data_IF_016880982755
#
_entry.id   IF_016880982755
#
_cell.length_a   1.000
_cell.length_b   1.000
_cell.length_c   1.000
_cell.angle_alpha   90.00
_cell.angle_beta   90.00
_cell.angle_gamma   90.00
#
_symmetry.space_group_name_H-M   'P 1'
#
loop_
_entity.id
_entity.type
_entity.pdbx_description
1 polymer ?
#
# COMPACT_ATOMS: atom_id res chain seq x y z
N UNK A 1 -60.65 9.65 17.03
CA UNK A 1 -59.56 10.21 16.59
C UNK A 1 -57.99 9.95 17.01
N UNK A 2 -57.64 9.46 18.35
CA UNK A 2 -56.34 8.59 18.73
C UNK A 2 -55.81 7.70 17.60
N UNK A 3 -56.99 6.50 17.41
CA UNK A 3 -56.57 5.53 16.83
C UNK A 3 -55.41 5.90 15.30
N UNK A 4 -56.09 6.71 14.47
CA UNK A 4 -56.04 7.57 13.42
C UNK A 4 -54.78 8.23 13.46
N UNK A 5 -54.81 8.64 14.28
CA UNK A 5 -53.55 9.69 15.12
C UNK A 5 -51.76 8.55 15.27
N UNK A 6 -51.86 7.88 15.70
CA UNK A 6 -51.06 6.72 16.45
C UNK A 6 -50.60 5.92 15.16
N UNK A 7 -52.06 5.55 14.02
CA UNK A 7 -51.26 4.84 12.86
C UNK A 7 -50.52 5.83 12.26
N UNK A 8 -50.68 7.03 11.84
CA UNK A 8 -50.00 7.95 10.92
C UNK A 8 -48.20 8.35 11.54
N UNK A 9 -48.56 7.89 12.69
CA UNK A 9 -46.96 8.28 13.41
C UNK A 9 -46.30 7.22 13.11
N UNK A 10 -46.93 5.63 13.42
CA UNK A 10 -45.97 5.01 12.91
C UNK A 10 -46.16 4.54 11.36
N UNK A 11 -46.49 5.25 10.83
CA UNK A 11 -45.89 5.29 9.54
C UNK A 11 -45.03 6.49 8.90
N UNK A 12 -45.31 7.18 10.14
CA UNK A 12 -43.83 8.47 9.97
C UNK A 12 -42.99 7.86 9.95
N UNK A 13 -42.21 7.01 11.23
CA UNK A 13 -41.61 6.36 11.78
C UNK A 13 -40.71 4.99 10.92
N UNK A 14 -41.49 4.57 10.14
CA UNK A 14 -41.37 3.18 9.09
C UNK A 14 -40.82 4.20 8.07
N UNK A 15 -40.67 5.23 7.40
CA UNK A 15 -40.47 6.33 6.46
C UNK A 15 -39.03 6.41 6.47
N UNK A 16 -38.99 6.71 7.89
CA UNK A 16 -37.37 7.17 8.15
C UNK A 16 -36.48 6.27 8.32
N UNK A 17 -36.60 4.76 8.05
CA UNK A 17 -35.75 3.63 7.73
C UNK A 17 -34.82 3.32 6.87
N UNK A 18 -35.05 4.19 5.95
CA UNK A 18 -34.52 3.20 4.59
C UNK A 18 -34.17 4.94 3.98
N UNK A 19 -32.83 5.40 3.80
CA UNK A 19 -31.86 6.14 3.66
C UNK A 19 -30.49 5.07 3.80
N UNK A 20 -30.32 4.12 3.89
CA UNK A 20 -29.32 3.53 2.89
C UNK A 20 -29.36 3.77 1.68
N UNK A 21 -28.27 4.95 1.06
CA UNK A 21 -28.14 5.04 -0.17
C UNK A 21 -27.81 3.86 -0.64
N UNK A 22 -28.65 3.82 -2.02
CA UNK A 22 -28.12 2.56 -2.52
C UNK A 22 -27.12 3.44 -3.69
N UNK A 23 -26.08 3.08 -2.78
CA UNK A 23 -24.58 3.14 -4.04
C UNK A 23 -24.12 2.32 -4.59
N UNK A 24 -23.93 2.85 -5.77
CA UNK A 24 -23.68 2.27 -6.90
C UNK A 24 -22.15 0.92 -6.47
N UNK A 25 -21.92 -0.01 -6.50
CA UNK A 25 -20.82 -0.85 -6.71
C UNK A 25 -19.64 0.01 -6.63
N UNK A 26 -18.75 -0.04 -5.98
CA UNK A 26 -17.03 0.82 -6.14
C UNK A 26 -16.10 -0.62 -5.61
N UNK A 27 -15.07 -0.39 -6.63
CA UNK A 27 -14.20 -1.63 -6.48
C UNK A 27 -12.95 -1.19 -6.63
N UNK A 28 -12.01 -1.50 -5.35
CA UNK A 28 -10.64 -1.24 -4.62
C UNK A 28 -10.11 -1.78 -4.67
N UNK A 29 -8.41 -2.17 -5.25
CA UNK A 29 -8.00 -2.99 -5.43
C UNK A 29 -6.61 -2.52 -4.31
N UNK A 30 -5.62 -3.46 -3.51
CA UNK A 30 -5.01 -3.44 -2.79
C UNK A 30 -3.66 -4.32 -2.97
N UNK A 31 -2.64 -4.26 -2.51
CA UNK A 31 -1.92 -5.43 -2.10
C UNK A 31 -1.20 -5.48 -0.89
N UNK A 32 -1.00 -6.63 -0.68
CA UNK A 32 -0.32 -6.54 1.29
C UNK A 32 0.64 -5.53 1.13
N UNK A 33 0.40 -4.47 2.33
CA UNK A 33 1.24 -4.16 2.61
C UNK A 33 1.05 -3.12 4.15
N UNK A 34 2.01 -3.10 4.89
CA UNK A 34 1.84 -2.62 6.61
C UNK A 34 0.70 -1.72 6.76
N UNK A 35 0.76 -0.83 5.41
CA UNK A 35 0.58 0.63 5.65
C UNK A 35 -1.33 0.38 5.17
N UNK A 36 -1.60 -0.54 4.44
CA UNK A 36 -2.86 -0.93 4.00
C UNK A 36 -3.40 -1.51 5.29
N UNK A 37 -2.94 -2.23 5.81
CA UNK A 37 -4.23 -2.58 6.92
C UNK A 37 -5.08 -2.08 7.48
N UNK A 38 -5.30 -1.01 7.32
CA UNK A 38 -6.54 0.04 7.81
C UNK A 38 -8.02 -0.92 6.92
N UNK A 39 -7.34 -0.99 5.67
CA UNK A 39 -8.46 -1.03 4.46
C UNK A 39 -9.20 -2.91 4.78
N UNK A 40 -7.96 -2.88 5.24
CA UNK A 40 -8.30 -4.94 5.77
C UNK A 40 -9.26 -5.09 6.80
N UNK A 41 -8.63 -4.36 7.95
CA UNK A 41 -9.48 -4.15 9.30
C UNK A 41 -11.03 -3.70 8.64
N UNK A 42 -11.14 -2.69 8.13
CA UNK A 42 -12.74 -2.09 8.26
C UNK A 42 -13.06 -3.51 7.10
N UNK A 43 -12.71 -4.06 6.24
CA UNK A 43 -13.09 -5.07 5.13
C UNK A 43 -13.84 -6.48 6.09
N UNK A 44 -12.79 -6.33 7.27
CA UNK A 44 -13.12 -7.81 7.91
C UNK A 44 -14.02 -7.14 9.15
N UNK A 45 -14.45 -5.82 9.73
CA UNK A 45 -15.07 -5.62 10.24
C UNK A 45 -16.44 -5.18 9.61
N UNK A 46 -16.57 -5.54 7.99
CA UNK A 46 -17.80 -5.48 8.01
C UNK A 46 -18.29 -3.93 7.34
N UNK A 47 -17.44 -2.71 7.53
CA UNK A 47 -17.71 -1.51 7.35
C UNK A 47 -17.58 -0.98 6.35
N UNK A 48 -17.71 -2.08 5.29
CA UNK A 48 -17.30 -1.31 3.70
C UNK A 48 -18.67 -2.02 3.12
N UNK A 49 -18.87 -2.62 3.72
CA UNK A 49 -20.79 -2.96 3.16
C UNK A 49 -21.78 -1.86 3.21
N UNK A 50 -21.68 -0.87 4.25
CA UNK A 50 -22.47 0.29 4.68
C UNK A 50 -22.34 1.54 2.98
N UNK A 51 -21.42 0.70 3.01
CA UNK A 51 -20.55 2.27 1.54
C UNK A 51 -20.89 1.39 0.28
N UNK A 52 -21.20 -0.01 -0.34
CA UNK A 52 -20.89 -0.64 -1.18
C UNK A 52 -19.78 -0.98 -1.83
N UNK A 53 -18.70 -1.08 -0.96
CA UNK A 53 -17.31 -0.72 -1.65
C UNK A 53 -16.98 -2.38 -0.77
N UNK A 54 -16.36 -3.01 -2.42
CA UNK A 54 -15.71 -4.02 -2.69
C UNK A 54 -14.27 -4.05 -2.55
N UNK A 55 -13.32 -4.75 -1.69
CA UNK A 55 -12.37 -4.65 -1.75
C UNK A 55 -11.66 -5.48 -1.72
N UNK A 56 -10.51 -5.93 -3.45
CA UNK A 56 -9.72 -6.64 -4.17
C UNK A 56 -8.59 -7.12 -3.06
N UNK A 57 -8.02 -7.83 -3.10
CA UNK A 57 -6.61 -8.06 -2.37
C UNK A 57 -5.59 -8.76 -3.72
N UNK A 58 -4.69 -8.58 -3.97
CA UNK A 58 -4.09 -8.73 -5.33
C UNK A 58 -2.60 -8.77 -4.68
N UNK A 59 -1.70 -9.69 -5.17
CA UNK A 59 -0.45 -9.71 -4.37
C UNK A 59 0.87 -9.19 -4.94
N UNK A 60 0.54 -8.57 -6.08
CA UNK A 60 1.44 -7.51 -6.54
C UNK A 60 1.40 -5.98 -7.16
N UNK A 61 2.22 -5.19 -6.94
CA UNK A 61 1.76 -3.98 -7.10
C UNK A 61 2.03 -3.36 -8.85
N UNK A 62 1.96 -4.41 -9.77
CA UNK A 62 2.12 -4.45 -11.02
C UNK A 62 0.61 -4.93 -10.89
N UNK A 63 -0.08 -6.21 -10.87
CA UNK A 63 -1.01 -6.91 -10.71
C UNK A 63 -2.28 -5.64 -10.37
N UNK A 64 -1.74 -4.74 -9.46
CA UNK A 64 -2.86 -4.13 -9.08
C UNK A 64 -3.03 -2.49 -9.83
N UNK A 65 -2.03 -2.06 -10.70
CA UNK A 65 -2.35 -1.31 -12.10
C UNK A 65 -2.69 -1.79 -12.67
N UNK A 66 -2.55 -3.19 -13.03
CA UNK A 66 -3.14 -3.58 -14.40
C UNK A 66 -4.74 -3.96 -14.43
N UNK A 67 -5.64 -4.43 -12.97
CA UNK A 67 -6.37 -4.07 -12.87
C UNK A 67 -7.36 -2.94 -12.60
N UNK A 68 -6.63 -2.10 -12.29
CA UNK A 68 -7.28 -0.45 -12.96
C UNK A 68 -7.15 -0.49 -14.01
N UNK A 69 -6.02 -0.56 -14.99
CA UNK A 69 -6.00 0.13 -16.13
C UNK A 69 -7.09 -0.54 -17.31
N UNK A 70 -7.52 -2.15 -16.78
CA UNK A 70 -8.43 -3.02 -17.63
C UNK A 70 -9.66 -2.88 -17.11
N UNK A 71 -9.96 -1.72 -15.73
CA UNK A 71 -11.15 -1.28 -15.41
C UNK A 71 -12.03 -2.73 -14.95
N UNK A 72 -11.46 -3.09 -15.00
CA UNK A 72 -11.42 -4.17 -13.23
C UNK A 72 -11.88 -3.96 -11.77
N UNK A 73 -10.87 -2.76 -11.71
CA UNK A 73 -10.72 -1.79 -10.61
C UNK A 73 -11.10 -0.15 -10.74
N UNK A 74 -12.10 0.27 -9.79
CA UNK A 74 -12.99 1.64 -9.98
C UNK A 74 -11.40 2.42 -9.22
N UNK A 75 -10.50 2.21 -8.40
CA UNK A 75 -9.66 2.57 -7.60
C UNK A 75 -8.47 1.35 -7.03
N UNK A 76 -7.56 1.67 -6.97
CA UNK A 76 -6.33 1.62 -6.45
C UNK A 76 -5.56 1.84 -5.47
N UNK A 77 -4.74 1.04 -4.31
CA UNK A 77 -3.70 2.03 -3.82
C UNK A 77 -2.51 1.48 -4.10
N UNK A 78 -1.67 2.40 -4.42
CA UNK A 78 -0.30 2.08 -4.82
C UNK A 78 0.49 3.83 -4.40
N UNK A 79 1.60 3.49 -4.88
CA UNK A 79 2.68 4.65 -4.49
C UNK A 79 2.73 5.71 -5.97
N UNK A 80 3.65 6.88 -5.55
CA UNK A 80 4.01 7.73 -6.48
C UNK A 80 4.44 7.03 -8.10
N UNK A 81 4.91 6.09 -7.49
CA UNK A 81 5.81 5.59 -9.40
C UNK A 81 4.41 5.12 -10.27
N UNK A 82 3.68 3.88 -9.86
CA UNK A 82 2.65 3.03 -10.19
C UNK A 82 1.51 4.78 -10.85
N UNK A 83 1.45 5.62 -9.84
CA UNK A 83 0.54 6.98 -10.55
C UNK A 83 1.52 7.61 -11.44
N UNK A 84 2.66 7.75 -11.56
CA UNK A 84 3.51 8.42 -12.28
C UNK A 84 3.65 7.89 -13.75
N UNK A 85 3.22 6.53 -14.13
CA UNK A 85 3.15 5.29 -15.03
C UNK A 85 1.95 5.50 -16.00
N UNK A 86 1.28 5.79 -14.58
CA UNK A 86 -0.76 5.46 -15.68
C UNK A 86 -0.54 6.92 -15.75
N UNK A 87 -0.60 7.72 -15.13
CA UNK A 87 -0.74 9.24 -15.58
C UNK A 87 -0.15 9.80 -16.83
N UNK A 88 0.69 8.83 -17.62
CA UNK A 88 1.37 9.03 -18.53
C UNK A 88 0.33 8.98 -19.93
N UNK A 89 -0.85 7.98 -19.76
CA UNK A 89 -1.78 7.62 -20.79
C UNK A 89 -3.18 7.86 -20.25
N UNK A 90 -3.20 8.24 -18.53
CA UNK A 90 -4.39 8.85 -17.82
C UNK A 90 -4.31 9.95 -17.53
N UNK A 91 -4.71 11.35 -18.14
CA UNK A 91 -4.31 11.96 -17.00
C UNK A 91 -5.39 12.99 -16.50
N UNK A 92 -6.56 12.16 -16.07
CA UNK A 92 -7.62 12.16 -15.22
C UNK A 92 -7.43 11.61 -14.10
N UNK A 93 -6.03 10.54 -13.73
CA UNK A 93 -5.74 10.09 -12.35
C UNK A 93 -5.99 11.10 -11.69
N UNK A 94 -5.83 10.81 -10.28
CA UNK A 94 -5.90 11.54 -9.30
C UNK A 94 -5.60 10.97 -7.88
N UNK A 95 -4.80 11.63 -6.85
CA UNK A 95 -4.96 10.66 -5.42
C UNK A 95 -6.21 11.19 -5.03
N UNK A 96 -6.75 10.64 -4.06
CA UNK A 96 -8.19 10.61 -3.13
C UNK A 96 -7.81 10.94 -2.04
N UNK A 97 -6.79 9.91 -1.52
CA UNK A 97 -6.52 10.09 0.16
C UNK A 97 -4.98 9.38 0.33
N UNK A 98 -4.63 9.91 1.37
CA UNK A 98 -3.34 9.35 1.40
C UNK A 98 -3.46 7.62 2.79
N UNK A 99 -2.10 7.16 2.54
CA UNK A 99 -2.03 6.38 3.93
C UNK A 99 -1.26 6.46 4.35
N UNK A 100 0.13 6.39 4.08
CA UNK A 100 1.36 6.70 4.83
C UNK A 100 2.69 7.33 3.63
N UNK A 101 3.72 7.20 4.52
CA UNK A 101 5.11 7.12 3.48
C UNK A 101 6.40 6.10 3.95
N UNK A 102 6.64 5.75 3.72
CA UNK A 102 7.96 4.65 3.70
C UNK A 102 8.76 5.00 4.64
N UNK A 103 9.24 4.75 5.73
CA UNK A 103 10.29 5.11 6.61
C UNK A 103 10.93 3.61 7.41
N UNK A 104 11.29 3.12 6.19
CA UNK A 104 12.29 1.99 6.21
C UNK A 104 11.40 0.66 6.01
N UNK A 105 10.37 0.92 5.50
CA UNK A 105 9.07 -0.18 4.94
C UNK A 105 9.68 -0.49 3.43
N UNK A 106 10.24 0.00 2.41
CA UNK A 106 10.65 -0.22 1.78
C UNK A 106 12.48 -0.81 1.65
N UNK A 107 12.91 -1.70 1.10
CA UNK A 107 13.89 -2.58 1.84
C UNK A 107 14.70 -3.45 0.54
N UNK A 108 16.15 -3.10 0.67
CA UNK A 108 16.96 -3.80 0.32
C UNK A 108 17.31 -4.88 1.28
N UNK A 109 17.13 -6.17 0.70
CA UNK A 109 17.79 -7.22 0.94
C UNK A 109 18.64 -8.25 0.36
N UNK A 110 19.52 -9.28 0.66
CA UNK A 110 21.21 -9.73 -0.03
C UNK A 110 21.28 -10.86 0.73
N UNK A 111 22.00 -11.65 0.01
CA UNK A 111 22.29 -12.93 0.53
C UNK A 111 24.03 -13.04 0.91
N UNK A 112 24.51 -11.85 0.25
CA UNK A 112 25.36 -11.58 1.15
C UNK A 112 25.90 -10.25 1.59
N UNK A 113 26.88 -9.16 1.99
CA UNK A 113 27.27 -8.23 2.65
C UNK A 113 27.22 -7.16 1.51
N UNK A 114 27.00 -5.56 1.82
CA UNK A 114 27.31 -4.13 1.01
C UNK A 114 29.06 -4.61 0.62
N UNK A 115 29.69 -4.84 1.49
CA UNK A 115 31.01 -4.72 1.00
C UNK A 115 31.47 -6.07 0.06
N UNK A 116 30.88 -7.37 0.34
CA UNK A 116 30.98 -8.69 -1.23
C UNK A 116 30.23 -7.96 -2.21
N UNK A 117 29.49 -7.12 -2.06
CA UNK A 117 29.03 -6.72 -3.73
C UNK A 117 29.51 -5.71 -4.09
N UNK A 118 29.92 -4.76 -3.40
CA UNK A 118 31.00 -3.88 -4.19
C UNK A 118 32.42 -4.75 -4.42
N UNK A 119 32.82 -5.79 -3.78
CA UNK A 119 34.42 -6.25 -4.23
C UNK A 119 33.98 -7.18 -5.55
N UNK A 120 32.50 -8.05 -5.77
CA UNK A 120 32.55 -9.13 -6.68
C UNK A 120 32.77 -8.35 -8.11
N UNK A 121 33.32 -9.08 -8.87
CA UNK A 121 33.34 -9.44 -10.36
C UNK A 121 32.05 -10.39 -10.88
N UNK A 122 31.55 -10.85 -10.24
CA UNK A 122 30.78 -11.70 -10.78
C UNK A 122 29.17 -10.96 -11.19
N UNK A 123 28.43 -11.23 -11.78
CA UNK A 123 26.93 -10.34 -11.85
C UNK A 123 26.15 -10.34 -10.93
N UNK A 124 25.35 -9.88 -10.32
CA UNK A 124 24.62 -9.57 -9.82
C UNK A 124 23.07 -9.74 -9.98
N UNK A 125 22.25 -11.28 -8.89
CA UNK A 125 21.06 -11.03 -9.57
C UNK A 125 19.96 -10.29 -9.03
N UNK A 126 18.78 -9.56 -9.66
CA UNK A 126 18.10 -8.88 -8.92
C UNK A 126 17.27 -8.97 -8.98
N UNK A 127 16.40 -9.38 -8.15
CA UNK A 127 14.91 -9.66 -7.69
C UNK A 127 14.37 -8.60 -7.50
N UNK A 128 13.23 -8.70 -8.37
CA UNK A 128 12.20 -7.05 -7.86
C UNK A 128 10.72 -7.38 -8.59
N UNK A 129 9.73 -6.66 -8.71
CA UNK A 129 8.63 -6.38 -9.60
C UNK A 129 8.90 -5.05 -10.29
N UNK A 130 9.33 -5.35 -11.57
CA UNK A 130 9.81 -4.52 -12.73
C UNK A 130 9.09 -3.33 -13.04
N UNK A 131 7.85 -3.53 -13.04
CA UNK A 131 6.99 -2.39 -12.83
C UNK A 131 5.92 -1.85 -12.17
N UNK A 132 7.08 -1.62 -10.97
CA UNK A 132 6.64 -1.16 -9.61
C UNK A 132 7.68 0.17 -8.57
N UNK A 133 7.70 0.45 -7.78
CA UNK A 133 8.61 1.23 -7.12
C UNK A 133 9.51 0.69 -6.73
N UNK A 134 9.94 -0.80 -6.67
CA UNK A 134 11.10 -1.31 -6.45
C UNK A 134 11.96 -1.46 -7.59
N UNK A 135 11.59 -0.71 -8.65
CA UNK A 135 12.76 -0.35 -10.07
C UNK A 135 13.23 0.69 -9.71
N UNK A 136 12.85 1.46 -8.86
CA UNK A 136 13.04 3.19 -8.45
C UNK A 136 14.24 2.82 -7.37
N UNK A 137 13.77 1.98 -6.17
CA UNK A 137 14.31 1.89 -4.88
C UNK A 137 16.09 1.69 -5.49
N UNK A 138 15.97 -0.26 -6.13
CA UNK A 138 17.02 -0.30 -6.95
C UNK A 138 17.74 0.34 -7.17
N UNK A 139 17.45 1.55 -8.12
CA UNK A 139 18.11 2.72 -8.74
C UNK A 139 18.80 3.51 -7.68
N UNK A 140 18.28 3.76 -6.86
CA UNK A 140 18.70 4.70 -5.66
C UNK A 140 19.66 4.22 -4.75
N UNK A 141 19.66 3.09 -4.53
CA UNK A 141 20.52 2.08 -4.01
C UNK A 141 21.89 1.97 -4.18
N UNK A 142 21.73 1.63 -6.03
CA UNK A 142 22.65 1.19 -6.70
C UNK A 142 23.64 2.52 -6.88
N UNK A 143 22.84 4.11 -7.29
CA UNK A 143 23.60 5.70 -6.98
C UNK A 143 24.10 5.51 -5.59
N UNK A 144 23.24 5.76 -4.29
CA UNK A 144 23.62 5.89 -3.12
C UNK A 144 24.99 5.18 -3.01
N UNK A 145 25.20 3.70 -2.94
CA UNK A 145 26.21 2.57 -2.32
C UNK A 145 27.39 2.89 -3.66
N UNK A 146 27.55 3.66 -5.04
CA UNK A 146 28.87 2.96 -6.24
C UNK A 146 28.64 1.98 -7.06
N UNK A 147 27.40 1.82 -7.20
CA UNK A 147 27.25 0.19 -7.56
C UNK A 147 26.61 0.17 -8.80
N UNK A 148 26.49 1.14 -9.84
CA UNK A 148 25.65 1.76 -11.30
C UNK A 148 26.59 0.65 -12.19
N UNK A 149 27.98 0.61 -11.86
CA UNK A 149 28.81 -0.04 -13.05
C UNK A 149 28.66 -1.06 -12.41
N UNK A 150 27.91 -2.29 -11.85
CA UNK A 150 27.37 -3.37 -11.78
C UNK A 150 26.90 -4.05 -12.71
N UNK A 151 27.29 -5.77 -13.19
CA UNK A 151 26.37 -5.65 -14.01
C UNK A 151 25.80 -6.58 -13.38
N UNK A 152 24.09 -6.59 -13.70
CA UNK A 152 22.93 -6.91 -13.29
C UNK A 152 21.93 -8.02 -13.71
N UNK A 153 21.51 -8.84 -13.39
CA UNK A 153 20.86 -9.94 -14.05
C UNK A 153 19.38 -9.69 -13.49
N UNK A 154 18.17 -8.69 -14.03
CA UNK A 154 17.29 -8.44 -13.54
C UNK A 154 16.08 -9.34 -13.62
N UNK A 155 15.69 -9.89 -12.71
CA UNK A 155 14.66 -11.49 -12.67
C UNK A 155 12.99 -10.54 -12.12
N UNK A 156 12.39 -10.18 -12.78
CA UNK A 156 11.27 -10.33 -12.50
C UNK A 156 10.33 -11.15 -11.96
N UNK A 157 10.08 -10.61 -10.28
CA UNK A 157 9.31 -12.05 -9.84
C UNK A 157 8.02 -10.96 -8.58
N UNK A 158 7.30 -11.27 -8.58
CA UNK A 158 6.11 -10.72 -7.88
C UNK A 158 6.60 -11.26 -6.10
N UNK A 159 6.45 -10.37 -4.87
CA UNK A 159 7.08 -10.76 -3.61
C UNK A 159 6.48 -12.21 -2.71
N UNK A 160 5.43 -12.25 -3.27
CA UNK A 160 4.72 -14.14 -3.08
C UNK A 160 5.62 -14.91 -3.28
N UNK A 161 5.91 -15.17 -4.17
CA UNK A 161 7.01 -15.70 -4.97
C UNK A 161 8.56 -15.53 -4.32
N UNK A 162 8.77 -14.60 -4.16
CA UNK A 162 10.28 -13.88 -3.76
C UNK A 162 10.44 -14.07 -2.49
N UNK A 163 9.19 -13.93 -1.85
CA UNK A 163 9.34 -14.50 -0.32
C UNK A 163 9.32 -15.62 0.16
N UNK A 164 9.41 -16.73 -0.61
CA UNK A 164 9.87 -18.12 -0.75
C UNK A 164 11.31 -18.66 -1.13
N UNK A 165 12.24 -17.53 -1.90
CA UNK A 165 13.77 -17.78 -1.82
C UNK A 165 14.26 -17.85 -0.41
N UNK A 166 15.18 -19.05 -0.75
CA UNK A 166 16.25 -19.27 0.50
C UNK A 166 18.07 -18.63 0.34
N UNK A 167 18.41 -17.87 1.01
CA UNK A 167 19.85 -17.26 0.87
C UNK A 167 20.72 -18.48 0.42
N UNK A 168 20.58 -19.48 0.82
CA UNK A 168 21.63 -20.54 0.92
C UNK A 168 21.34 -21.27 -0.63
N UNK A 169 20.66 -21.04 -1.07
CA UNK A 169 19.76 -22.52 -2.21
C UNK A 169 20.67 -20.87 -3.60
N UNK A 170 20.70 -19.83 -3.41
CA UNK A 170 21.34 -18.98 -4.31
C UNK A 170 22.90 -19.36 -4.33
N UNK A 171 23.62 -19.41 -5.38
CA UNK A 171 24.70 -19.47 -5.71
C UNK A 171 25.34 -18.09 -6.29
N UNK A 172 24.58 -17.02 -6.22
CA UNK A 172 25.34 -15.51 -7.13
C UNK A 172 25.21 -14.94 -5.87
N UNK A 173 25.93 -13.79 -5.43
CA UNK A 173 25.56 -12.40 -4.74
C UNK A 173 23.73 -11.72 -5.49
N UNK A 174 23.11 -11.64 -4.73
CA UNK A 174 21.63 -11.37 -5.41
C UNK A 174 21.06 -10.49 -4.15
N UNK A 175 20.50 -9.40 -4.53
CA UNK A 175 20.01 -8.58 -4.12
C UNK A 175 18.14 -9.14 -4.66
N UNK A 176 17.49 -8.53 -3.30
CA UNK A 176 16.20 -8.72 -3.70
C UNK A 176 15.37 -7.48 -2.84
N UNK A 177 14.34 -7.11 -3.60
CA UNK A 177 14.23 -5.61 -3.86
C UNK A 177 12.50 -5.80 -3.04
N UNK A 178 12.18 -5.47 -1.69
CA UNK A 178 11.03 -6.10 -1.05
C UNK A 178 10.88 -4.99 -0.34
N UNK A 179 9.54 -5.38 0.47
CA UNK A 179 8.95 -4.53 1.26
C UNK A 179 8.10 -5.03 2.79
N UNK A 180 8.04 -4.64 3.07
CA UNK A 180 7.39 -4.98 4.65
C UNK A 180 5.69 -5.44 4.30
N UNK A 181 5.07 -6.37 4.77
CA UNK A 181 5.70 -7.28 5.74
C UNK A 181 7.02 -8.52 4.94
N UNK A 182 7.35 -9.04 3.49
CA UNK A 182 7.73 -10.03 2.82
C UNK A 182 9.03 -9.75 3.18
N UNK A 183 9.72 -8.80 3.85
CA UNK A 183 11.05 -8.45 4.35
C UNK A 183 11.24 -9.69 5.20
N UNK A 184 10.79 -9.69 6.22
CA UNK A 184 10.22 -10.58 7.86
C UNK A 184 9.98 -11.78 7.57
N UNK A 185 9.57 -12.87 6.24
CA UNK A 185 9.70 -13.71 5.54
C UNK A 185 11.23 -14.17 5.42
N UNK A 186 11.81 -13.33 4.05
CA UNK A 186 12.93 -13.08 3.49
C UNK A 186 14.12 -13.52 4.78
N UNK A 187 14.15 -12.43 5.90
CA UNK A 187 15.18 -12.43 7.12
C UNK A 187 14.63 -13.91 7.75
N UNK A 188 14.18 -14.55 7.98
CA UNK A 188 13.67 -16.05 8.18
C UNK A 188 14.41 -16.75 7.72
N UNK A 189 14.34 -16.17 6.10
CA UNK A 189 14.84 -17.35 4.92
C UNK A 189 16.49 -17.27 4.56
N UNK A 190 17.31 -16.11 5.61
CA UNK A 190 18.42 -15.81 5.74
C UNK A 190 19.20 -14.91 5.09
N UNK A 191 17.87 -14.03 4.74
CA UNK A 191 18.70 -12.93 3.67
C UNK A 191 18.47 -11.67 5.15
N UNK A 192 19.86 -10.61 4.86
CA UNK A 192 19.75 -9.69 5.63
C UNK A 192 19.40 -8.17 4.62
N UNK A 193 18.92 -7.25 6.08
CA UNK A 193 18.53 -6.10 5.05
C UNK A 193 19.85 -5.59 4.97
N UNK A 194 20.10 -4.64 3.67
CA UNK A 194 21.68 -4.14 3.92
C UNK A 194 21.05 -1.92 3.27
N UNK A 195 19.73 -1.95 3.08
CA UNK A 195 19.39 -0.95 2.79
C UNK A 195 17.88 -0.63 2.84
N UNK A 196 17.50 0.06 3.54
CA UNK A 196 15.98 0.89 3.48
C UNK A 196 15.84 2.40 3.32
N UNK A 197 14.59 2.84 2.92
CA UNK A 197 14.16 4.00 3.08
C UNK A 197 14.45 4.88 4.13
N UNK A 198 14.97 3.94 5.24
CA UNK A 198 14.91 5.02 6.65
C UNK A 198 16.94 5.25 6.42
N UNK A 199 17.73 4.59 5.33
CA UNK A 199 19.05 4.90 5.99
C UNK A 199 19.63 5.73 4.84
N UNK A 200 19.13 6.97 4.54
CA UNK A 200 19.49 8.07 3.82
C UNK A 200 19.36 7.83 2.53
N UNK A 201 18.60 6.86 1.92
CA UNK A 201 18.24 6.66 0.56
C UNK A 201 17.57 8.10 0.03
N UNK A 202 18.09 8.43 -1.41
CA UNK A 202 17.16 9.38 -1.38
C UNK A 202 15.05 9.72 -2.05
N UNK A 203 15.14 8.52 -1.99
CA UNK A 203 13.53 8.25 -2.40
C UNK A 203 12.68 8.54 -1.77
N UNK A 204 11.61 9.24 -2.45
CA UNK A 204 10.26 9.14 -1.01
C UNK A 204 9.64 8.61 -1.89
N UNK A 205 9.22 7.72 -1.37
CA UNK A 205 7.54 7.00 -0.90
C UNK A 205 6.71 6.95 -0.42
N UNK A 206 6.00 7.21 -1.10
CA UNK A 206 4.32 7.78 -0.72
C UNK A 206 3.31 6.85 -0.81
N UNK A 207 2.15 6.58 -0.04
CA UNK A 207 0.71 5.31 -0.68
C UNK A 207 -0.43 6.14 -0.23
N UNK A 208 -0.97 6.04 -1.32
CA UNK A 208 -2.47 6.43 -1.85
C UNK A 208 -3.29 5.90 -2.59
N UNK A 209 -4.82 6.40 -2.26
CA UNK A 209 -5.80 5.54 -3.17
C UNK A 209 -5.80 6.47 -4.23
N UNK A 210 -5.66 5.77 -5.70
CA UNK A 210 -6.09 6.50 -6.57
C UNK A 210 -7.24 6.17 -7.60
N UNK A 211 -7.74 7.25 -8.08
CA UNK A 211 -9.07 7.16 -9.00
C UNK A 211 -9.01 8.16 -10.12
N UNK A 212 -9.71 7.43 -11.43
CA UNK A 212 -10.27 8.61 -12.15
C UNK A 212 -10.88 9.55 -11.70
N UNK A 213 -10.94 11.24 -12.57
CA UNK A 213 -11.92 11.88 -11.88
C UNK A 213 -13.08 11.99 -11.76
N UNK A 214 -13.65 11.18 -13.42
CA UNK A 214 -14.84 11.34 -13.36
C UNK A 214 -15.61 10.08 -12.06
N UNK A 215 -14.99 9.29 -11.83
CA UNK A 215 -15.02 8.11 -10.81
C UNK A 215 -15.17 8.75 -9.77
N UNK A 216 -14.32 9.63 -8.95
CA UNK A 216 -14.30 10.56 -7.66
C UNK A 216 -15.29 11.64 -7.56
N UNK A 217 -15.83 12.11 -8.96
CA UNK A 217 -16.97 12.68 -8.66
C UNK A 217 -18.13 11.77 -8.85
N UNK A 218 -18.42 10.69 -9.19
CA UNK A 218 -19.56 9.74 -9.25
C UNK A 218 -19.86 9.02 -7.89
N UNK A 219 -18.10 8.67 -7.07
CA UNK A 219 -18.21 8.09 -6.06
C UNK A 219 -17.92 8.58 -4.73
N UNK A 220 -18.04 9.81 -4.44
CA UNK A 220 -17.43 11.30 -3.58
C UNK A 220 -17.76 10.78 -2.48
N UNK A 221 -19.02 10.34 -2.06
CA UNK A 221 -19.31 10.01 -0.69
C UNK A 221 -19.05 8.73 -0.16
N UNK A 222 -18.74 7.96 -1.19
CA UNK A 222 -18.03 6.26 -0.48
C UNK A 222 -16.51 6.92 -0.53
N UNK A 223 -16.11 7.52 -1.45
CA UNK A 223 -14.70 7.78 -0.99
C UNK A 223 -14.06 8.70 0.61
N UNK A 224 -15.48 9.36 0.81
CA UNK A 224 -15.17 10.39 1.91
C UNK A 224 -15.92 9.52 3.28
N UNK A 225 -16.57 8.61 3.17
CA UNK A 225 -16.79 7.11 3.50
C UNK A 225 -15.92 6.37 4.05
N UNK A 226 -15.16 6.35 3.00
CA UNK A 226 -13.90 5.46 3.15
C UNK A 226 -13.01 5.66 4.19
N UNK A 227 -12.41 7.19 3.70
CA UNK A 227 -11.31 7.81 4.60
C UNK A 227 -12.06 7.46 5.77
N UNK A 228 -13.16 7.90 6.73
CA UNK A 228 -13.46 8.19 7.71
C UNK A 228 -13.23 6.76 8.41
N UNK A 229 -13.58 5.93 7.65
CA UNK A 229 -13.33 4.06 8.10
C UNK A 229 -11.91 3.92 8.18
N UNK A 230 -11.20 4.35 7.02
CA UNK A 230 -9.85 3.95 7.45
C UNK A 230 -8.92 5.01 8.64
N UNK A 231 -9.44 6.26 9.00
CA UNK A 231 -9.37 6.66 10.06
C UNK A 231 -9.25 6.24 11.52
N UNK A 232 -11.15 5.46 11.36
CA UNK A 232 -11.26 4.57 12.60
C UNK A 232 -10.65 3.70 12.88
N UNK A 233 -10.22 3.36 11.46
CA UNK A 233 -9.10 1.79 11.82
C UNK A 233 -7.97 2.10 12.32
N UNK A 234 -7.32 3.56 12.31
CA UNK A 234 -6.16 3.69 12.65
C UNK A 234 -6.19 3.61 14.21
N UNK A 235 -7.74 4.54 14.75
CA UNK A 235 -7.62 4.69 15.82
C UNK A 235 -7.71 3.33 16.64
N UNK A 236 -8.37 2.62 16.30
CA UNK A 236 -8.59 0.76 17.10
C UNK A 236 -7.12 0.42 16.96
N UNK A 237 -5.93 0.68 15.68
CA UNK A 237 -4.65 0.03 15.98
C UNK A 237 -4.18 0.82 17.32
N UNK A 238 -4.48 2.36 17.10
CA UNK A 238 -3.47 3.01 18.44
C UNK A 238 -4.39 2.48 19.61
N UNK A 239 -5.52 2.45 19.94
CA UNK A 239 -6.06 1.75 21.09
C UNK A 239 -6.20 0.86 21.31
N UNK A 240 -6.46 -0.43 20.70
CA UNK A 240 -6.26 -1.76 20.31
C UNK A 240 -5.35 -2.31 19.64
N UNK A 241 -4.23 -2.24 19.78
CA UNK A 241 -3.22 -2.89 18.76
C UNK A 241 -3.11 -4.48 18.63
N UNK A 242 -3.69 -4.97 19.56
CA UNK A 242 -3.83 -6.48 19.70
C UNK A 242 -5.03 -7.21 18.76
N UNK A 243 -5.89 -6.04 19.16
CA UNK A 243 -7.78 -6.66 18.62
C UNK A 243 -7.52 -6.42 17.27
N UNK A 244 -6.46 -5.49 16.54
CA UNK A 244 -6.29 -4.45 15.48
C UNK A 244 -6.05 -5.95 14.66
N UNK A 245 -4.59 -6.38 15.04
CA UNK A 245 -3.57 -7.39 14.82
C UNK A 245 -4.55 -8.77 14.60
N UNK A 246 -5.44 -9.09 15.41
CA UNK A 246 -6.23 -10.46 15.47
C UNK A 246 -7.26 -10.54 14.31
N UNK A 247 -7.69 -9.05 13.66
CA UNK A 247 -8.43 -9.22 12.60
C UNK A 247 -7.18 -9.46 11.32
N UNK A 248 -6.16 -8.42 11.17
CA UNK A 248 -5.42 -8.22 10.05
C UNK A 248 -4.24 -9.14 9.36
N UNK A 249 -4.57 -10.09 10.69
CA UNK A 249 -3.40 -11.50 10.34
C UNK A 249 -3.79 -12.28 9.00
N UNK A 250 -4.70 -12.59 8.88
CA UNK A 250 -4.97 -12.86 7.10
C UNK A 250 -4.27 -12.49 6.13
N UNK A 251 -3.82 -11.49 6.12
CA UNK A 251 -3.39 -9.95 5.19
C UNK A 251 -1.55 -9.78 5.61
N UNK A 252 -1.10 -10.31 6.80
CA UNK A 252 0.21 -10.20 7.19
C UNK A 252 1.21 -11.52 7.31
N UNK A 253 0.58 -12.26 6.09
CA UNK A 253 1.80 -13.48 5.79
C UNK A 253 2.41 -13.77 7.15
N UNK A 254 1.72 -14.50 8.42
CA UNK A 254 1.89 -15.01 9.27
C UNK A 254 3.26 -14.54 10.06
N UNK A 255 3.16 -13.26 10.13
CA UNK A 255 4.28 -12.61 10.94
C UNK A 255 3.30 -12.84 12.59
N UNK A 256 4.43 -12.55 13.53
CA UNK A 256 4.04 -12.38 14.91
C UNK A 256 3.50 -11.07 15.28
N UNK A 257 2.65 -11.19 16.40
CA UNK A 257 2.42 -9.84 16.80
C UNK A 257 3.26 -8.74 17.36
N UNK A 258 4.08 -9.13 17.55
CA UNK A 258 5.29 -8.43 17.76
C UNK A 258 5.99 -8.36 17.06
N UNK A 259 6.26 -8.72 15.30
CA UNK A 259 7.00 -8.36 14.06
C UNK A 259 5.93 -7.78 13.71
N UNK A 260 4.56 -7.67 13.97
CA UNK A 260 3.56 -6.45 13.39
C UNK A 260 3.68 -5.25 14.23
N UNK A 261 4.26 -5.34 15.05
CA UNK A 261 3.81 -3.64 15.99
C UNK A 261 5.51 -3.31 15.39
N UNK A 262 6.77 -4.34 15.00
CA UNK A 262 7.55 -3.35 14.75
C UNK A 262 7.59 -2.69 13.21
N UNK A 263 7.10 -3.70 12.66
CA UNK A 263 6.91 -3.11 11.00
C UNK A 263 6.04 -1.96 10.81
N UNK A 264 4.99 -1.93 11.89
CA UNK A 264 4.71 -0.13 12.20
C UNK A 264 5.30 1.12 12.49
N UNK A 265 6.43 0.80 12.70
CA UNK A 265 7.48 2.02 12.97
C UNK A 265 8.54 1.94 11.94
N UNK A 266 8.21 1.17 10.38
CA UNK A 266 8.77 1.51 9.47
C UNK A 266 7.84 2.15 8.50
N UNK A 267 6.73 2.98 8.39
CA UNK A 267 5.56 3.63 8.08
C UNK A 267 5.50 5.16 9.22
N UNK A 268 5.07 6.35 8.34
CA UNK A 268 5.02 7.59 8.98
C UNK A 268 3.22 7.89 8.65
N UNK A 269 2.28 7.57 9.18
CA UNK A 269 1.05 7.70 8.84
C UNK A 269 0.46 9.14 8.47
N UNK A 270 0.18 9.02 7.33
CA UNK A 270 0.07 10.57 6.76
C UNK A 270 -1.79 10.72 6.10
N UNK A 271 -2.51 10.06 6.40
CA UNK A 271 -3.85 10.06 6.68
C UNK A 271 -4.84 11.04 6.89
N UNK A 272 -4.16 11.28 8.17
CA UNK A 272 -5.17 12.58 8.62
C UNK A 272 -4.39 14.07 8.08
N UNK A 273 -2.71 13.92 8.02
CA UNK A 273 -2.59 15.07 8.24
C UNK A 273 -1.05 14.85 7.23
N UNK A 274 -1.04 16.04 6.24
CA UNK A 274 0.50 16.17 5.42
C UNK A 274 1.03 17.15 5.72
N UNK A 275 2.54 16.81 6.44
CA UNK A 275 3.43 17.85 7.19
C UNK A 275 3.90 18.94 5.78
N UNK A 276 4.34 19.68 6.04
CA UNK A 276 4.61 21.11 5.23
C UNK A 276 6.34 20.72 4.28
N UNK A 277 7.23 20.24 4.75
CA UNK A 277 8.04 19.06 3.94
C UNK A 277 7.72 18.24 3.49
N UNK A 278 7.13 17.74 3.52
CA UNK A 278 6.38 16.09 2.89
C UNK A 278 5.37 16.96 1.64
N UNK A 279 4.52 17.97 2.14
CA UNK A 279 4.09 18.53 0.65
C UNK A 279 5.23 19.02 -0.32
N UNK A 280 5.68 19.65 -0.02
CA UNK A 280 7.19 20.32 -0.74
C UNK A 280 7.70 19.21 -1.48
N UNK A 281 8.41 18.05 -0.82
CA UNK A 281 8.75 16.71 -1.79
C UNK A 281 7.93 16.46 -2.45
N UNK A 282 6.41 15.99 -2.21
CA UNK A 282 5.76 15.33 -3.32
C UNK A 282 5.51 17.13 -4.33
N UNK A 283 5.55 17.58 -4.42
CA UNK A 283 5.93 18.60 -5.28
C UNK A 283 6.83 18.68 -6.39
N UNK A 284 7.73 18.77 -5.20
CA UNK A 284 9.09 18.28 -6.17
C UNK A 284 9.28 17.04 -6.85
N UNK A 285 8.58 16.02 -6.81
CA UNK A 285 8.44 14.84 -7.18
C UNK A 285 7.11 15.25 -8.14
N UNK A 286 6.88 15.95 -8.56
CA UNK A 286 5.26 16.38 -9.21
C UNK A 286 4.42 15.25 -9.44
N UNK A 287 4.29 15.12 -7.66
CA UNK A 287 3.00 14.36 -6.84
C UNK A 287 1.96 15.41 -6.90
N UNK A 288 0.70 15.26 -7.58
CA UNK A 288 -0.28 15.73 -7.25
C UNK A 288 -0.96 15.85 -6.04
N UNK A 289 -1.39 16.63 -5.46
CA UNK A 289 -1.84 16.61 -4.03
C UNK A 289 -3.88 17.04 -4.27
N UNK A 290 -3.99 17.67 -5.80
CA UNK A 290 -5.21 17.80 -6.07
C UNK A 290 -6.41 16.71 -6.19
N UNK A 291 -7.33 16.91 -5.75
CA UNK A 291 -8.77 15.67 -5.50
C UNK A 291 -8.11 15.09 -3.87
N UNK A 292 -7.78 15.31 -3.12
CA UNK A 292 -7.52 14.88 -1.84
C UNK A 292 -8.16 14.98 -1.01
N UNK A 293 -9.05 14.12 -0.38
CA UNK A 293 -10.24 14.46 0.70
C UNK A 293 -9.88 14.34 1.96
#
# INVERSE_FOLDING_TARGET
>A
MLKKLALFLSALLLLSACSQGDYAKLKISATTWVGYSPLFYAKEKGWLDGLNIKLLHVVSLSENMYLFQAGNADAYVGTQYEYSLLSETDPTLMPVMMFDRSYGGDIIMSNVSLEELRFTTEPIDAYLEMDSINSTLLADFLSHYGLQDKKLNYINQDQANLSGLQAKALSRPSLLITYTPYNIQLAKQGFKEIASTKDGLGLLVVDALFTREATLHQHRQQFEGLKQLVDDATEVLQRDPHEFYATVKPYMLEVSYEEFLRSLDDIIWINKQISTDLRIRMQQADFPIRGLI
#
